data_IF_561168611666
#
_entry.id   IF_561168611666
#
_cell.length_a   1.000
_cell.length_b   1.000
_cell.length_c   1.000
_cell.angle_alpha   90.00
_cell.angle_beta   90.00
_cell.angle_gamma   90.00
#
_symmetry.space_group_name_H-M   'P 1'
#
loop_
_entity.id
_entity.type
_entity.pdbx_description
1 polymer ?
#
# COMPACT_ATOMS: atom_id res chain seq x y z
N UNK A 1 -18.94 -29.76 10.74
CA UNK A 1 -17.80 -29.02 10.61
C UNK A 1 -18.55 -27.53 10.52
N UNK A 2 -18.74 -26.70 11.91
CA UNK A 2 -19.02 -25.55 11.45
C UNK A 2 -18.32 -24.40 10.49
N UNK A 3 -19.27 -23.20 10.06
CA UNK A 3 -18.69 -22.42 9.14
C UNK A 3 -17.90 -21.81 9.53
N UNK A 4 -17.23 -21.74 10.91
CA UNK A 4 -16.14 -20.92 11.65
C UNK A 4 -15.25 -22.23 11.56
N UNK A 5 -15.31 -23.37 11.61
CA UNK A 5 -13.81 -23.80 11.30
C UNK A 5 -13.67 -24.35 9.86
N UNK A 6 -14.38 -24.34 8.81
CA UNK A 6 -14.12 -24.25 7.01
C UNK A 6 -13.69 -22.78 6.74
N UNK A 7 -13.89 -22.10 7.30
CA UNK A 7 -13.18 -20.31 7.49
C UNK A 7 -11.56 -20.59 8.14
N UNK A 8 -11.36 -21.38 9.12
CA UNK A 8 -10.36 -21.49 9.77
C UNK A 8 -9.85 -22.34 8.61
N UNK A 9 -9.95 -23.30 8.39
CA UNK A 9 -9.17 -24.60 7.29
C UNK A 9 -9.09 -23.99 6.24
N UNK A 10 -9.81 -22.50 5.59
CA UNK A 10 -9.56 -21.85 4.09
C UNK A 10 -8.51 -21.00 4.69
N UNK A 11 -8.94 -20.36 5.28
CA UNK A 11 -7.89 -19.02 5.86
C UNK A 11 -6.55 -19.16 6.29
N UNK A 12 -6.10 -20.39 7.50
CA UNK A 12 -4.61 -20.65 8.36
C UNK A 12 -4.58 -21.88 7.11
N UNK A 13 -4.93 -22.80 6.40
CA UNK A 13 -4.37 -23.88 5.91
C UNK A 13 -4.18 -23.49 4.13
N UNK A 14 -3.02 -23.66 4.08
CA UNK A 14 -2.33 -23.36 2.75
C UNK A 14 -3.05 -23.59 1.54
N UNK A 15 -3.04 -22.49 1.04
CA UNK A 15 -3.31 -22.14 -0.29
C UNK A 15 -2.19 -21.71 -1.10
N UNK A 16 -0.98 -22.57 -0.86
CA UNK A 16 0.28 -22.24 -1.52
C UNK A 16 -0.09 -21.28 -2.97
N UNK A 17 -1.23 -21.77 -3.99
CA UNK A 17 -1.64 -20.85 -5.27
C UNK A 17 -1.58 -19.62 -4.89
N UNK A 18 -2.45 -18.46 -3.68
CA UNK A 18 -2.52 -17.40 -3.33
C UNK A 18 -1.12 -16.73 -2.91
N UNK A 19 0.07 -17.24 -2.29
CA UNK A 19 1.18 -16.56 -2.18
C UNK A 19 1.75 -16.25 -3.17
N UNK A 20 2.08 -16.92 -3.99
CA UNK A 20 2.65 -16.48 -5.71
C UNK A 20 2.01 -15.08 -6.36
N UNK A 21 0.74 -15.05 -5.85
CA UNK A 21 0.28 -13.36 -6.73
C UNK A 21 0.41 -12.67 -5.89
N UNK A 22 0.73 -13.28 -4.41
CA UNK A 22 0.73 -11.64 -3.51
C UNK A 22 2.29 -11.48 -3.69
N UNK A 23 2.97 -11.96 -3.51
CA UNK A 23 4.59 -11.58 -3.47
C UNK A 23 4.83 -11.25 -5.18
N UNK A 24 4.40 -11.49 -6.01
CA UNK A 24 4.50 -11.32 -7.68
C UNK A 24 3.98 -9.85 -7.58
N UNK A 25 2.60 -9.34 -7.25
CA UNK A 25 2.21 -8.21 -6.87
C UNK A 25 2.81 -6.49 -6.15
N UNK A 26 3.67 -7.30 -4.83
CA UNK A 26 4.15 -7.16 -4.83
C UNK A 26 6.05 -6.60 -5.22
N UNK A 27 6.37 -7.26 -5.65
CA UNK A 27 7.28 -7.45 -7.14
C UNK A 27 6.92 -6.43 -8.22
N UNK A 28 6.01 -6.70 -8.34
CA UNK A 28 5.30 -5.42 -9.98
C UNK A 28 5.55 -4.02 -9.15
N UNK A 29 4.88 -4.10 -8.41
CA UNK A 29 4.43 -2.77 -7.68
C UNK A 29 6.25 -2.01 -7.47
N UNK A 30 7.10 -3.01 -6.50
CA UNK A 30 8.91 -2.13 -6.57
C UNK A 30 9.00 -1.70 -8.30
N UNK A 31 8.66 -2.90 -9.14
CA UNK A 31 9.67 -2.76 -10.15
C UNK A 31 9.04 -1.57 -10.99
N UNK A 32 7.53 -1.04 -11.35
CA UNK A 32 7.02 -0.22 -11.86
C UNK A 32 6.90 0.96 -11.33
N UNK A 33 7.16 1.14 -9.85
CA UNK A 33 7.53 2.68 -9.23
C UNK A 33 9.40 2.70 -9.62
N UNK A 34 9.94 1.77 -9.51
CA UNK A 34 11.25 2.18 -10.11
C UNK A 34 11.42 2.37 -11.68
N UNK A 35 10.59 1.87 -12.37
CA UNK A 35 10.90 2.20 -14.32
C UNK A 35 10.48 3.83 -13.92
N UNK A 36 9.23 4.33 -13.61
CA UNK A 36 8.24 5.74 -13.26
C UNK A 36 9.88 6.58 -13.10
N UNK A 37 10.46 6.23 -11.77
CA UNK A 37 11.53 6.65 -11.57
C UNK A 37 12.79 6.73 -12.20
N UNK A 38 13.14 6.37 -13.31
CA UNK A 38 14.23 5.90 -13.66
C UNK A 38 13.77 6.84 -15.24
N UNK A 39 12.52 6.71 -15.68
CA UNK A 39 11.91 7.30 -16.97
C UNK A 39 12.01 8.56 -16.74
N UNK A 40 12.10 8.79 -15.76
CA UNK A 40 11.90 10.37 -15.42
C UNK A 40 13.17 11.32 -16.07
N UNK A 41 13.15 12.94 -16.69
CA UNK A 41 14.27 13.30 -16.97
C UNK A 41 15.17 13.06 -15.68
N UNK A 42 16.41 12.86 -16.55
CA UNK A 42 17.56 13.09 -15.49
C UNK A 42 18.22 14.74 -15.17
N UNK A 43 17.53 15.35 -15.82
CA UNK A 43 17.67 16.93 -15.32
C UNK A 43 16.74 17.19 -13.97
N UNK A 44 15.81 16.26 -13.33
CA UNK A 44 15.42 16.03 -12.27
C UNK A 44 15.72 15.72 -11.20
N UNK A 45 15.81 16.59 -10.05
CA UNK A 45 16.78 15.79 -8.31
C UNK A 45 16.08 14.71 -8.74
N UNK A 46 16.48 13.64 -7.70
CA UNK A 46 16.34 12.49 -6.95
C UNK A 46 15.21 12.67 -6.40
N UNK A 47 15.22 13.71 -5.49
CA UNK A 47 13.86 14.19 -4.19
C UNK A 47 13.27 14.52 -5.32
N UNK A 48 12.67 14.96 -6.20
CA UNK A 48 11.82 15.93 -6.76
C UNK A 48 10.97 14.01 -7.80
N UNK A 49 11.54 13.36 -8.05
CA UNK A 49 11.63 12.44 -8.67
C UNK A 49 10.22 11.88 -7.94
N UNK A 50 11.14 11.22 -6.89
CA UNK A 50 10.51 10.73 -5.44
C UNK A 50 8.93 11.23 -5.14
N UNK A 51 9.49 12.40 -5.24
CA UNK A 51 7.70 12.93 -4.70
C UNK A 51 6.61 13.30 -5.81
N UNK A 52 7.17 12.99 -7.52
CA UNK A 52 6.36 12.71 -8.40
C UNK A 52 5.65 11.07 -8.56
N UNK A 53 6.50 10.28 -8.33
CA UNK A 53 6.57 9.03 -7.92
C UNK A 53 5.93 8.56 -6.69
N UNK A 54 5.37 9.27 -5.77
CA UNK A 54 4.71 9.28 -4.71
C UNK A 54 3.62 9.74 -4.39
N UNK A 55 3.06 10.65 -4.93
CA UNK A 55 1.94 11.65 -5.72
C UNK A 55 1.09 10.32 -6.89
N UNK A 56 1.86 9.61 -7.71
CA UNK A 56 0.97 8.94 -8.66
C UNK A 56 0.52 7.56 -7.97
N UNK A 57 1.64 6.94 -6.79
CA UNK A 57 1.18 6.46 -5.63
C UNK A 57 -0.10 6.57 -4.88
N UNK A 58 0.18 7.68 -4.49
CA UNK A 58 -1.02 7.98 -3.21
C UNK A 58 -2.10 7.94 -4.06
N UNK A 59 -2.23 8.91 -5.67
CA UNK A 59 -3.73 8.82 -6.09
C UNK A 59 -4.03 7.67 -6.66
N UNK A 60 -3.09 6.92 -6.77
CA UNK A 60 -3.74 5.17 -7.12
C UNK A 60 -4.35 4.90 -6.25
N UNK A 61 -3.96 5.03 -4.62
CA UNK A 61 -4.23 4.66 -3.28
C UNK A 61 -5.85 4.98 -3.23
N UNK A 62 -5.48 6.18 -3.40
CA UNK A 62 -7.26 7.02 -3.00
C UNK A 62 -7.93 6.20 -3.82
N UNK A 63 -7.75 6.38 -5.32
CA UNK A 63 -8.68 6.16 -6.27
C UNK A 63 -8.95 4.54 -5.86
N UNK A 64 -8.31 3.66 -5.55
CA UNK A 64 -8.33 2.60 -5.24
C UNK A 64 -9.39 2.04 -4.37
N UNK A 65 -9.13 2.98 -3.07
CA UNK A 65 -9.81 2.92 -1.81
C UNK A 65 -11.26 3.58 -1.93
N UNK A 66 -11.42 4.28 -2.88
CA UNK A 66 -12.52 5.38 -3.35
C UNK A 66 -13.55 4.09 -3.95
N UNK A 67 -12.76 3.46 -5.31
CA UNK A 67 -13.64 2.92 -5.96
C UNK A 67 -14.39 1.49 -5.07
N UNK A 68 -12.60 1.07 -4.05
CA UNK A 68 -13.54 -0.59 -3.22
C UNK A 68 -14.97 0.31 -2.37
N UNK A 69 -14.69 1.74 -1.95
CA UNK A 69 -15.54 1.72 -0.87
C UNK A 69 -17.27 1.96 -1.76
N UNK A 70 -17.43 2.62 -2.96
CA UNK A 70 -18.41 2.95 -3.76
C UNK A 70 -19.26 1.41 -4.25
N UNK A 71 -18.10 0.87 -4.89
CA UNK A 71 -18.71 -0.28 -4.91
C UNK A 71 -18.39 -2.25 -4.49
N UNK A 72 -17.85 -1.91 -3.26
CA UNK A 72 -17.95 -3.26 -2.24
C UNK A 72 -19.10 -2.52 -1.05
N UNK A 73 -19.96 -3.55 -0.39
CA UNK A 73 -20.25 -3.61 0.80
C UNK A 73 -19.13 -4.43 2.01
N UNK A 74 -18.86 -3.17 2.58
CA UNK A 74 -17.83 -3.38 3.68
C UNK A 74 -18.45 -4.17 4.76
N UNK A 75 -17.76 -5.35 5.07
CA UNK A 75 -18.41 -5.84 6.27
C UNK A 75 -17.15 -6.10 7.03
N UNK A 76 -17.31 -4.89 8.15
CA UNK A 76 -16.53 -4.59 9.24
C UNK A 76 -16.43 -5.84 10.49
N UNK A 77 -17.77 -6.86 9.97
CA UNK A 77 -17.44 -7.69 11.45
C UNK A 77 -16.65 -8.59 11.09
N UNK A 78 -16.17 -8.90 9.75
CA UNK A 78 -15.36 -10.16 9.18
C UNK A 78 -13.70 -9.92 9.28
N UNK A 79 -13.21 -8.79 10.10
CA UNK A 79 -11.69 -9.01 9.72
C UNK A 79 -10.36 -10.25 9.47
N UNK A 80 -11.17 -11.10 9.75
CA UNK A 80 -10.09 -12.13 9.73
C UNK A 80 -10.19 -12.64 7.95
N UNK A 81 -11.07 -12.58 7.41
CA UNK A 81 -11.25 -12.67 5.85
C UNK A 81 -10.22 -11.66 5.02
N UNK A 82 -9.81 -10.73 5.69
CA UNK A 82 -8.66 -9.81 5.04
C UNK A 82 -7.08 -9.78 5.47
N UNK A 83 -6.55 -10.54 6.53
CA UNK A 83 -5.58 -10.59 6.72
C UNK A 83 -5.55 -11.94 6.23
N UNK A 84 -6.30 -12.41 5.66
CA UNK A 84 -6.28 -13.54 5.05
C UNK A 84 -6.46 -13.97 3.25
N UNK A 85 -6.04 -12.83 2.96
CA UNK A 85 -5.95 -12.70 1.57
C UNK A 85 -7.53 -12.15 0.88
N UNK A 86 -8.18 -12.38 1.28
CA UNK A 86 -9.64 -12.15 0.91
C UNK A 86 -10.10 -13.34 0.38
N UNK A 87 -11.78 -13.05 0.18
CA UNK A 87 -12.46 -13.97 -0.15
C UNK A 87 -12.63 -13.70 -2.10
N UNK A 88 -12.72 -14.40 -2.93
CA UNK A 88 -11.63 -14.54 -4.30
C UNK A 88 -13.38 -14.46 -4.56
N UNK A 89 -14.05 -13.42 -5.82
CA UNK A 89 -15.21 -13.02 -6.18
C UNK A 89 -16.05 -11.85 -5.36
N UNK A 90 -15.77 -12.03 -4.15
CA UNK A 90 -16.17 -11.01 -3.18
C UNK A 90 -15.84 -9.61 -2.91
N UNK A 91 -15.02 -8.86 -3.68
CA UNK A 91 -14.34 -7.71 -3.81
C UNK A 91 -13.66 -7.85 -2.95
N UNK A 92 -13.68 -8.25 -1.67
CA UNK A 92 -12.54 -8.42 -0.40
C UNK A 92 -11.14 -8.57 -0.79
N UNK A 93 -10.88 -9.02 -1.86
CA UNK A 93 -9.78 -9.50 -2.46
C UNK A 93 -8.66 -8.26 -3.34
N UNK A 94 -9.84 -6.81 -3.51
CA UNK A 94 -9.32 -5.46 -4.01
C UNK A 94 -8.56 -5.24 -2.92
N UNK A 95 -8.94 -5.03 -1.88
CA UNK A 95 -8.09 -4.45 -0.20
C UNK A 95 -7.01 -5.28 -0.76
N UNK A 96 -6.60 -6.36 -0.93
CA UNK A 96 -5.67 -7.13 -0.42
C UNK A 96 -4.56 -6.70 -1.48
N UNK A 97 -5.30 -6.59 -2.61
CA UNK A 97 -4.48 -6.45 -3.86
C UNK A 97 -3.70 -4.74 -3.70
N UNK A 98 -4.21 -3.84 -3.35
CA UNK A 98 -4.21 -2.66 -2.83
C UNK A 98 -3.31 -2.87 -1.65
N UNK A 99 -3.37 -3.03 -0.72
CA UNK A 99 -2.27 -3.42 -0.05
C UNK A 99 -0.88 -4.08 -0.33
N UNK A 100 -1.35 -4.44 -1.31
CA UNK A 100 0.40 -5.25 -1.76
C UNK A 100 0.63 -4.39 -2.98
N UNK A 101 0.51 -3.71 -3.33
CA UNK A 101 0.64 -2.62 -4.23
C UNK A 101 1.27 -1.51 -2.91
N UNK A 102 0.63 -0.95 -2.37
CA UNK A 102 1.40 -0.05 -1.19
C UNK A 102 2.22 -0.70 -0.44
N UNK A 103 2.31 -2.15 0.21
CA UNK A 103 3.97 -2.58 0.79
C UNK A 103 4.71 -2.46 0.02
N UNK A 104 4.73 -2.77 -1.75
CA UNK A 104 5.53 -2.81 -2.73
C UNK A 104 5.75 -1.04 -3.03
N UNK A 105 5.47 -0.33 -2.92
CA UNK A 105 5.68 1.48 -3.15
C UNK A 105 6.20 1.41 -1.67
N UNK A 106 5.96 0.87 -0.15
CA UNK A 106 6.83 0.88 0.38
C UNK A 106 8.44 0.41 0.69
N UNK A 107 8.61 -0.88 0.10
CA UNK A 107 10.04 -1.55 -0.18
C UNK A 107 10.79 -0.53 -1.12
N UNK A 108 9.99 0.03 -2.14
CA UNK A 108 9.91 0.98 -2.94
C UNK A 108 10.63 2.30 -2.64
N UNK A 109 10.30 2.92 -2.21
CA UNK A 109 10.83 3.82 -1.09
C UNK A 109 11.86 3.40 0.20
N UNK A 110 11.86 2.98 0.58
CA UNK A 110 13.20 2.43 1.37
C UNK A 110 14.28 2.09 0.15
N UNK A 111 14.13 1.58 -0.71
CA UNK A 111 15.26 1.59 -1.53
C UNK A 111 15.58 3.08 -2.03
N UNK A 112 14.85 3.58 -2.09
CA UNK A 112 15.30 5.17 -2.90
C UNK A 112 15.96 5.75 -1.84
N UNK A 113 15.31 5.79 -0.53
CA UNK A 113 16.26 6.39 0.52
C UNK A 113 17.38 6.15 1.07
N UNK A 114 17.49 4.62 0.59
CA UNK A 114 19.00 4.33 0.84
C UNK A 114 20.27 4.73 0.16
N UNK A 115 19.50 4.71 -1.57
CA UNK A 115 20.36 5.19 -3.05
C UNK A 115 20.32 6.36 -2.73
N UNK A 116 19.74 7.63 -2.48
CA UNK A 116 19.44 8.63 -2.65
C UNK A 116 19.49 9.32 -1.27
N UNK A 117 20.54 9.93 -0.59
CA UNK A 117 20.52 10.52 0.65
C UNK A 117 19.60 11.44 0.75
N UNK A 118 19.38 12.72 -0.79
CA UNK A 118 18.66 13.55 -0.77
C UNK A 118 17.55 13.00 -0.49
N UNK A 119 16.68 12.07 -0.71
CA UNK A 119 15.11 11.68 -0.03
C UNK A 119 15.20 11.31 0.64
N UNK A 120 16.08 11.16 1.61
CA UNK A 120 16.02 10.46 3.00
C UNK A 120 15.58 11.85 4.23
N UNK A 121 14.77 12.41 4.23
CA UNK A 121 14.79 13.50 5.32
C UNK A 121 13.93 12.69 6.40
N UNK A 122 14.02 13.41 7.41
CA UNK A 122 13.56 13.26 8.84
C UNK A 122 12.04 13.14 8.61
N UNK A 123 11.42 13.83 8.32
CA UNK A 123 9.71 13.69 8.15
C UNK A 123 9.45 12.51 7.02
N UNK A 124 10.01 12.01 5.90
CA UNK A 124 9.73 11.05 5.10
C UNK A 124 10.11 9.92 6.49
N UNK A 125 11.21 9.79 7.06
CA UNK A 125 11.39 8.49 7.62
C UNK A 125 10.33 8.40 8.76
N UNK A 126 10.20 9.28 9.52
CA UNK A 126 8.86 9.70 11.14
C UNK A 126 7.69 9.07 9.62
N UNK A 127 7.48 9.55 8.69
CA UNK A 127 5.86 9.08 8.54
C UNK A 127 6.24 7.36 7.93
N UNK A 128 7.24 7.08 7.34
CA UNK A 128 7.58 5.55 6.90
C UNK A 128 7.70 4.85 8.55
N UNK A 129 8.00 5.19 9.14
CA UNK A 129 8.03 4.38 10.52
C UNK A 129 6.50 4.61 11.13
N UNK A 130 5.78 5.44 11.25
CA UNK A 130 4.51 5.41 11.72
C UNK A 130 3.53 4.77 10.67
N UNK A 131 3.70 4.89 9.40
CA UNK A 131 3.39 3.65 8.57
C UNK A 131 3.42 2.53 8.99
N UNK A 132 4.99 1.60 9.09
CA UNK A 132 5.33 0.47 8.96
C UNK A 132 4.26 0.42 10.42
N UNK A 133 4.29 0.74 11.75
CA UNK A 133 4.11 0.77 13.11
C UNK A 133 2.18 0.91 12.92
N UNK A 134 1.57 1.51 12.01
CA UNK A 134 0.38 1.31 11.90
C UNK A 134 -0.07 -0.18 11.10
N UNK A 135 0.28 -0.16 10.28
CA UNK A 135 -0.02 -1.52 9.61
C UNK A 135 0.58 -3.01 10.53
N UNK A 136 1.42 -3.21 10.83
CA UNK A 136 2.21 -4.10 11.84
C UNK A 136 1.49 -4.28 13.36
N UNK A 137 0.44 -2.86 13.87
CA UNK A 137 -0.19 -2.99 15.01
C UNK A 137 -1.68 -3.39 14.10
N UNK A 138 -2.29 -3.28 13.04
CA UNK A 138 -3.26 -3.81 12.54
C UNK A 138 -2.83 -5.23 11.74
N UNK A 139 -2.60 -5.57 11.71
CA UNK A 139 -1.72 -7.14 11.54
C UNK A 139 -2.11 -7.98 12.60
N UNK A 140 -1.47 -7.05 13.40
CA UNK A 140 -1.24 -7.78 15.26
C UNK A 140 -2.32 -7.80 16.07
N UNK A 141 -3.42 -7.11 16.01
CA UNK A 141 -4.78 -6.70 16.67
C UNK A 141 -6.09 -7.24 16.05
N UNK A 142 -5.36 -7.37 14.52
CA UNK A 142 -6.55 -8.03 13.75
C UNK A 142 -7.64 -7.14 13.12
N UNK A 143 -7.43 -5.65 13.10
CA UNK A 143 -8.48 -4.79 12.62
C UNK A 143 -7.91 -4.02 11.44
N UNK A 144 -7.36 -5.07 10.85
CA UNK A 144 -6.76 -4.45 9.55
C UNK A 144 -7.56 -3.54 8.11
N UNK A 145 -9.15 -3.74 8.31
CA UNK A 145 -9.82 -3.20 6.99
C UNK A 145 -10.11 -1.73 7.91
N UNK A 146 -9.93 -1.53 8.96
CA UNK A 146 -10.11 -0.08 9.44
C UNK A 146 -8.58 0.75 9.56
N UNK A 147 -8.03 0.45 9.77
CA UNK A 147 -6.54 0.45 9.46
C UNK A 147 -6.01 1.04 8.16
N UNK A 148 -6.76 0.01 7.23
CA UNK A 148 -6.32 0.17 5.79
C UNK A 148 -6.63 0.96 5.01
N UNK A 149 -8.10 1.05 5.60
CA UNK A 149 -8.75 2.09 4.69
C UNK A 149 -8.43 3.51 5.54
N UNK A 150 -8.22 3.80 6.75
CA UNK A 150 -7.03 4.99 7.27
C UNK A 150 -5.76 5.12 7.06
N UNK A 151 -5.21 3.84 6.68
CA UNK A 151 -3.77 4.02 5.66
C UNK A 151 -3.96 4.27 4.33
N UNK A 152 -5.11 3.97 3.43
CA UNK A 152 -4.95 4.67 2.18
C UNK A 152 -5.84 5.85 2.32
N UNK A 153 -6.43 6.61 3.33
CA UNK A 153 -6.66 7.87 3.27
C UNK A 153 -5.72 8.91 3.69
N UNK A 154 -5.15 8.10 4.59
CA UNK A 154 -4.25 9.04 4.84
C UNK A 154 -2.68 9.33 4.14
N UNK A 155 -2.96 8.89 2.62
CA UNK A 155 -2.09 9.01 1.26
C UNK A 155 -3.24 10.72 0.95
N UNK A 156 -4.17 10.55 1.28
CA UNK A 156 -4.47 11.77 0.58
C UNK A 156 -3.41 13.15 1.04
N UNK A 157 -2.83 13.09 2.38
CA UNK A 157 -2.71 14.10 2.84
C UNK A 157 -1.29 14.45 1.90
N UNK A 158 -0.37 13.09 1.35
CA UNK A 158 0.23 12.69 0.85
C UNK A 158 0.70 14.00 -0.32
N UNK A 159 -0.50 14.25 -1.22
CA UNK A 159 -0.62 14.45 -2.36
C UNK A 159 -0.40 16.61 -2.17
N UNK A 160 -0.67 16.93 -1.61
CA UNK A 160 -1.08 17.64 -1.61
C UNK A 160 0.66 18.52 -0.75
N UNK A 161 1.10 18.05 -0.48
CA UNK A 161 2.40 17.92 0.62
C UNK A 161 3.29 17.92 -0.64
N UNK A 162 3.17 16.97 -1.56
CA UNK A 162 3.94 16.53 -2.56
C UNK A 162 3.88 17.81 -3.74
N UNK A 163 2.91 17.96 -3.82
CA UNK A 163 2.75 19.14 -4.92
C UNK A 163 3.72 20.55 -4.37
N UNK A 164 3.25 20.68 -3.19
CA UNK A 164 3.63 21.73 -2.25
C UNK A 164 5.47 22.09 -2.38
N UNK A 165 5.94 20.52 -2.11
CA UNK A 165 7.15 20.93 -2.15
C UNK A 165 7.81 21.24 -3.77
N UNK A 166 6.84 20.83 -4.48
CA UNK A 166 7.57 20.74 -6.27
C UNK A 166 7.30 21.64 -6.65
N UNK A 167 6.50 22.72 -5.97
CA UNK A 167 6.66 23.88 -6.19
C UNK A 167 7.29 24.98 -5.81
N UNK A 168 7.62 24.82 -4.31
CA UNK A 168 8.55 25.68 -3.60
C UNK A 168 9.92 25.34 -4.59
N UNK A 169 10.15 24.40 -5.24
CA UNK A 169 11.23 24.26 -5.74
C UNK A 169 11.45 24.64 -7.03
N UNK A 170 10.24 25.17 -7.93
CA UNK A 170 10.72 25.85 -8.98
C UNK A 170 10.95 27.48 -8.60
#
# INVERSE_FOLDING_TARGET
>A
MSFDEEIRFQYLGRNPSLHAPVLSLIACSIIFNSIIFYILPSTITPLKKSYIVSTVHALASVLAATLFYLFSTINLKQVNRIVGGGILATHDEKMVYSLCYSCGYFIYDIIIMLLFKSVRNRSALIHHVIIASSVLAGLYTGIGHSCHFFFLMEELSTIPLNLKTLWNST
#
